data_IF_319122735700
#
_entry.id   IF_319122735700
#
_cell.length_a   1.000
_cell.length_b   1.000
_cell.length_c   1.000
_cell.angle_alpha   90.00
_cell.angle_beta   90.00
_cell.angle_gamma   90.00
#
_symmetry.space_group_name_H-M   'P 1'
#
loop_
_entity.id
_entity.type
_entity.pdbx_description
1 polymer ?
#
# COMPACT_ATOMS: atom_id res chain seq x y z
N UNK A 1 3.97 19.00 6.59
CA UNK A 1 3.71 18.77 5.61
C UNK A 1 4.52 18.77 4.63
N UNK A 2 4.32 18.72 3.96
CA UNK A 2 4.56 18.14 2.44
C UNK A 2 6.03 18.22 2.40
N UNK A 3 6.63 18.13 3.12
CA UNK A 3 7.94 17.83 3.22
C UNK A 3 8.83 16.86 2.64
N UNK A 4 7.98 15.25 3.28
CA UNK A 4 8.05 14.41 2.37
C UNK A 4 7.64 13.91 1.21
N UNK A 5 6.86 15.02 0.49
CA UNK A 5 6.24 14.56 -0.35
C UNK A 5 7.11 15.40 -1.79
N UNK A 6 7.83 14.00 -1.63
CA UNK A 6 8.77 14.56 -2.97
C UNK A 6 7.61 14.29 -4.20
N UNK A 7 6.88 13.33 -3.99
CA UNK A 7 5.74 12.96 -4.85
C UNK A 7 4.18 14.30 -4.61
N UNK A 8 4.08 14.52 -5.61
CA UNK A 8 3.07 15.81 -5.91
C UNK A 8 1.52 15.18 -5.27
N UNK A 9 0.72 15.51 -4.71
CA UNK A 9 -0.71 15.17 -4.44
C UNK A 9 -1.99 15.75 -4.91
N UNK A 10 -1.73 15.94 -6.47
CA UNK A 10 -2.76 16.92 -6.76
C UNK A 10 -4.49 16.61 -6.52
N UNK A 11 -4.13 15.33 -6.61
CA UNK A 11 -5.67 14.59 -5.94
C UNK A 11 -6.30 14.16 -4.54
N UNK A 12 -5.05 15.22 -3.23
CA UNK A 12 -5.26 14.89 -2.29
C UNK A 12 -5.86 13.94 -2.01
N UNK A 13 -5.51 12.02 -2.34
CA UNK A 13 -5.34 11.44 -2.29
C UNK A 13 -4.96 11.24 -0.91
N UNK A 14 -5.54 9.98 0.11
CA UNK A 14 -4.94 9.49 1.44
C UNK A 14 -3.83 8.51 1.11
N UNK A 15 -2.46 9.04 1.33
CA UNK A 15 -1.83 8.14 1.55
C UNK A 15 -1.27 7.22 2.16
N UNK A 16 -0.69 5.92 1.69
CA UNK A 16 0.18 4.97 2.81
C UNK A 16 0.81 4.07 2.26
N UNK A 17 1.82 4.11 3.24
CA UNK A 17 2.94 3.26 2.86
C UNK A 17 2.50 1.78 3.12
N UNK A 18 3.39 0.96 2.19
CA UNK A 18 3.03 -0.79 2.41
C UNK A 18 3.97 -1.29 2.57
N UNK A 19 4.49 -2.12 3.62
CA UNK A 19 5.64 -2.88 3.86
C UNK A 19 5.07 -4.24 4.02
N UNK A 20 5.96 -5.06 3.18
CA UNK A 20 5.85 -6.74 2.88
C UNK A 20 6.87 -7.17 2.86
N UNK A 21 6.90 -7.85 3.99
CA UNK A 21 7.99 -9.06 4.77
C UNK A 21 7.69 -9.92 4.46
N UNK A 22 9.05 -10.51 3.55
CA UNK A 22 8.60 -11.60 2.97
C UNK A 22 8.42 -12.04 1.70
N UNK A 23 8.64 -13.04 0.85
CA UNK A 23 8.34 -13.62 -0.52
C UNK A 23 7.40 -13.76 -0.26
N UNK A 24 6.33 -14.39 0.12
CA UNK A 24 4.72 -14.80 -0.15
C UNK A 24 4.39 -12.92 -0.19
N UNK A 25 4.65 -12.94 1.05
CA UNK A 25 3.73 -11.62 1.45
C UNK A 25 3.82 -10.41 0.08
N UNK A 26 5.63 -10.55 -0.47
CA UNK A 26 5.50 -9.51 -1.74
C UNK A 26 5.35 -9.99 -2.68
N UNK A 27 5.28 -11.16 -2.98
CA UNK A 27 4.58 -11.60 -4.44
C UNK A 27 3.32 -11.97 -4.28
N UNK A 28 2.39 -11.85 -3.61
CA UNK A 28 1.20 -11.85 -4.02
C UNK A 28 0.33 -10.61 -4.43
N UNK A 29 -0.07 -10.55 -5.62
CA UNK A 29 -0.82 -9.46 -6.38
C UNK A 29 -1.79 -8.90 -5.35
N UNK A 30 -1.97 -8.40 -4.25
CA UNK A 30 -2.29 -8.05 -3.12
C UNK A 30 -3.30 -7.08 -3.59
N UNK A 31 -2.97 -5.62 -4.16
CA UNK A 31 -3.82 -4.83 -4.55
C UNK A 31 -5.21 -4.84 -5.73
N UNK A 32 -4.84 -5.82 -6.88
CA UNK A 32 -5.51 -6.69 -7.37
C UNK A 32 -6.36 -7.22 -6.57
N UNK A 33 -6.45 -7.78 -5.99
CA UNK A 33 -7.81 -8.81 -5.07
C UNK A 33 -8.53 -7.80 -4.37
N UNK A 34 -7.48 -7.09 -3.74
CA UNK A 34 -8.64 -5.96 -2.94
C UNK A 34 -9.89 -5.60 -3.77
N UNK A 35 -8.63 -5.26 -4.89
CA UNK A 35 -9.90 -3.83 -5.90
C UNK A 35 -10.82 -5.40 -5.91
N UNK A 36 -10.93 -6.60 -6.63
CA UNK A 36 -11.50 -7.37 -6.69
C UNK A 36 -12.76 -7.39 -5.51
N UNK A 37 -12.28 -8.02 -4.67
CA UNK A 37 -12.65 -8.03 -3.52
C UNK A 37 -13.54 -7.37 -2.91
N UNK A 38 -13.10 -6.02 -2.42
CA UNK A 38 -13.53 -4.87 -1.83
C UNK A 38 -13.84 -3.84 -2.57
N UNK A 39 -13.81 -4.15 -4.50
CA UNK A 39 -14.47 -2.72 -4.84
C UNK A 39 -13.79 -1.71 -4.61
N UNK A 40 -12.07 -1.64 -4.35
CA UNK A 40 -11.73 -0.63 -3.83
C UNK A 40 -10.41 -0.26 -4.89
N UNK A 41 -10.20 0.64 -5.51
CA UNK A 41 -9.06 0.67 -6.40
C UNK A 41 -8.50 2.38 -5.82
N UNK A 42 -6.88 1.51 -5.78
CA UNK A 42 -6.03 2.63 -5.39
C UNK A 42 -4.73 2.85 -6.89
N UNK A 43 -4.34 4.18 -6.42
CA UNK A 43 -3.60 4.52 -7.41
C UNK A 43 -2.22 3.98 -6.70
N UNK A 44 -0.91 3.01 -7.65
CA UNK A 44 0.23 2.91 -7.13
C UNK A 44 1.23 4.31 -7.52
N UNK A 45 1.51 4.93 -6.52
CA UNK A 45 2.39 6.11 -7.02
C UNK A 45 4.11 5.17 -7.18
N UNK A 46 4.52 4.15 -5.69
CA UNK A 46 5.67 4.21 -6.52
C UNK A 46 5.97 2.88 -5.39
N UNK A 47 6.05 1.76 -6.08
CA UNK A 47 7.00 0.25 -5.73
C UNK A 47 8.15 0.29 -5.76
N UNK A 48 8.74 -0.80 -4.90
CA UNK A 48 9.87 -1.40 -5.12
C UNK A 48 10.24 -2.70 -4.14
N UNK A 49 10.82 -3.44 -4.30
CA UNK A 49 11.24 -4.93 -4.27
C UNK A 49 12.58 -5.31 -3.73
N UNK A 50 13.14 -5.67 -2.32
CA UNK A 50 14.70 -5.72 -2.54
C UNK A 50 14.84 -7.16 -1.54
N UNK A 51 16.21 -7.71 -1.73
CA UNK A 51 16.44 -8.60 -1.55
C UNK A 51 17.59 -8.40 -0.35
N UNK A 52 17.21 -8.82 0.98
CA UNK A 52 18.25 -8.77 1.71
C UNK A 52 18.79 -10.04 3.19
N UNK A 53 20.08 -10.19 2.49
CA UNK A 53 20.31 -11.61 3.39
C UNK A 53 19.24 -12.89 3.12
N UNK A 54 18.93 -13.19 1.95
CA UNK A 54 18.27 -13.74 1.36
C UNK A 54 16.63 -13.77 1.52
N UNK A 55 16.29 -12.97 1.97
CA UNK A 55 15.13 -12.31 2.28
C UNK A 55 14.56 -11.04 1.43
N UNK A 56 12.91 -11.11 0.46
CA UNK A 56 12.59 -10.26 -0.30
C UNK A 56 11.73 -9.43 0.69
N UNK A 57 11.82 -8.00 0.73
CA UNK A 57 10.74 -7.15 0.98
C UNK A 57 10.28 -6.56 -0.12
N UNK A 58 9.49 -6.08 0.14
CA UNK A 58 8.17 -5.33 -0.97
C UNK A 58 7.74 -3.81 -0.06
N UNK A 59 7.85 -2.79 -1.18
CA UNK A 59 7.03 -1.65 -0.31
C UNK A 59 6.64 -0.56 -1.44
N UNK A 60 5.66 -0.16 -1.08
CA UNK A 60 4.88 0.93 -2.13
C UNK A 60 4.07 1.72 -1.20
N UNK A 61 4.37 2.84 -2.16
CA UNK A 61 3.59 3.65 -1.42
C UNK A 61 1.90 3.99 -2.15
N UNK A 62 0.95 3.89 -1.79
CA UNK A 62 -0.06 4.03 -2.94
C UNK A 62 -1.01 5.52 -2.18
N UNK A 63 -1.67 5.89 -2.83
CA UNK A 63 -2.82 7.06 -2.95
C UNK A 63 -4.33 6.59 -2.74
N UNK A 64 -5.46 6.60 -1.71
CA UNK A 64 -7.18 6.10 -1.80
C UNK A 64 -7.69 7.13 -2.01
N UNK A 65 -8.25 7.07 -3.25
CA UNK A 65 -9.48 8.12 -3.78
C UNK A 65 -10.77 7.67 -2.76
N UNK A 66 -11.51 9.06 -2.44
CA UNK A 66 -12.77 7.87 -1.94
C UNK A 66 -13.16 8.39 -0.55
N UNK A 67 -12.08 8.97 0.41
CA UNK A 67 -12.26 9.23 1.51
C UNK A 67 -12.15 8.54 2.49
N UNK A 68 -12.59 8.46 3.73
CA UNK A 68 -11.81 7.59 5.07
C UNK A 68 -12.66 6.51 5.12
N UNK A 69 -13.95 6.36 4.22
CA UNK A 69 -14.37 4.98 4.24
C UNK A 69 -13.36 3.86 3.47
N UNK A 70 -13.22 4.31 2.35
CA UNK A 70 -12.64 3.28 1.52
C UNK A 70 -10.92 3.61 1.81
N UNK A 71 -10.28 4.77 2.82
CA UNK A 71 -9.20 4.34 3.57
C UNK A 71 -9.72 3.58 4.75
N UNK A 72 -10.85 3.45 5.09
CA UNK A 72 -10.79 2.31 6.47
C UNK A 72 -10.44 0.93 5.90
N UNK A 73 -11.25 0.46 4.90
CA UNK A 73 -11.01 -0.59 4.02
C UNK A 73 -9.50 -1.08 3.68
N UNK A 74 -8.88 -0.10 3.23
CA UNK A 74 -7.54 -0.65 2.68
C UNK A 74 -6.94 -0.73 3.60
N UNK A 75 -7.03 -0.24 5.19
CA UNK A 75 -6.03 -0.12 6.09
C UNK A 75 -6.58 -1.73 6.58
N UNK A 76 -8.09 -2.10 7.08
CA UNK A 76 -8.36 -2.97 7.18
C UNK A 76 -8.09 -4.43 6.58
N UNK A 77 -8.14 -4.78 5.24
CA UNK A 77 -7.61 -5.28 4.25
C UNK A 77 -6.57 -5.56 4.19
N UNK A 78 -5.41 -4.58 3.63
CA UNK A 78 -4.10 -4.88 4.15
C UNK A 78 -3.51 -4.90 4.97
N UNK A 79 -3.77 -4.84 6.30
CA UNK A 79 -3.30 -4.67 7.56
C UNK A 79 -3.82 -6.20 8.07
N UNK A 80 -4.58 -6.89 7.78
CA UNK A 80 -5.27 -8.39 7.99
C UNK A 80 -4.27 -9.29 7.63
N UNK A 81 -3.36 -8.70 6.77
CA UNK A 81 -2.51 -9.99 6.05
C UNK A 81 -1.21 -10.65 6.84
N UNK A 82 -0.32 -11.21 7.27
CA UNK A 82 0.35 -11.98 7.81
C UNK A 82 1.51 -10.87 7.03
N UNK A 83 2.67 -10.47 8.01
CA UNK A 83 3.76 -9.59 7.49
C UNK A 83 3.63 -8.58 6.47
N UNK A 84 2.28 -7.98 6.50
CA UNK A 84 2.29 -6.75 5.57
C UNK A 84 1.83 -5.87 7.10
N UNK A 85 2.50 -4.20 6.93
CA UNK A 85 2.32 -3.41 7.83
C UNK A 85 2.55 -2.36 6.52
N UNK A 86 0.90 -1.55 7.43
CA UNK A 86 0.13 -0.27 6.71
C UNK A 86 0.24 0.58 7.32
N UNK A 87 0.86 1.69 7.08
CA UNK A 87 0.73 2.78 7.69
C UNK A 87 0.36 4.11 6.55
N UNK A 88 -0.06 5.46 7.40
CA UNK A 88 -0.79 6.50 6.67
C UNK A 88 0.80 7.73 6.81
N UNK A 89 0.63 7.86 5.76
CA UNK A 89 1.81 8.86 5.49
C UNK A 89 1.28 10.47 5.32
#
# INVERSE_FOLDING_TARGET
NGADDSVSNPLHETRMRIIFNGAAAASTPWIAKMAQEKNVLVNIVSAATRTIDDKTYGSMLIGVPGGAEHTKIVKDYLGAIENVTVEEV
#
